data_IF_386355561733
#
_entry.id   IF_386355561733
#
_cell.length_a   1.000
_cell.length_b   1.000
_cell.length_c   1.000
_cell.angle_alpha   90.00
_cell.angle_beta   90.00
_cell.angle_gamma   90.00
#
_symmetry.space_group_name_H-M   'P 1'
#
loop_
_entity.id
_entity.type
_entity.pdbx_description
1 polymer ?
#
# COMPACT_ATOMS: atom_id res chain seq x y z
N UNK A 1 23.17 -6.94 -19.55
CA UNK A 1 22.31 -5.96 -18.39
C UNK A 1 22.56 -7.26 -17.10
N UNK A 2 23.44 -6.31 -16.09
CA UNK A 2 23.29 -7.17 -14.89
C UNK A 2 22.16 -7.52 -14.54
N UNK A 3 21.46 -8.70 -14.31
CA UNK A 3 20.10 -9.22 -13.92
C UNK A 3 20.13 -8.65 -12.28
N UNK A 4 19.07 -7.96 -12.25
CA UNK A 4 18.58 -7.35 -11.51
C UNK A 4 18.17 -8.61 -9.99
N UNK A 5 19.84 -8.51 -8.94
CA UNK A 5 19.21 -9.23 -8.28
C UNK A 5 17.77 -8.68 -6.69
N UNK A 6 16.90 -10.18 -6.37
CA UNK A 6 15.92 -9.89 -5.98
C UNK A 6 16.52 -9.73 -4.35
N UNK A 7 15.89 -8.32 -3.90
CA UNK A 7 16.29 -8.39 -2.74
C UNK A 7 15.05 -7.99 -1.51
N UNK A 8 14.14 -8.25 -1.83
CA UNK A 8 12.87 -8.41 -0.80
C UNK A 8 11.45 -9.77 -0.47
N UNK A 9 11.26 -10.16 0.13
CA UNK A 9 11.74 -9.47 1.27
C UNK A 9 12.99 -9.94 2.43
N UNK A 10 13.44 -9.10 2.75
CA UNK A 10 14.79 -9.32 3.66
C UNK A 10 14.51 -10.08 5.01
N UNK A 11 14.79 -11.61 4.37
CA UNK A 11 13.63 -12.19 5.65
C UNK A 11 15.44 -12.62 6.57
N UNK A 12 15.71 -12.94 7.19
CA UNK A 12 16.83 -13.67 8.13
C UNK A 12 17.35 -15.19 7.54
N UNK A 13 18.37 -15.29 7.50
CA UNK A 13 18.64 -16.35 6.83
C UNK A 13 18.46 -17.93 7.16
N UNK A 14 17.66 -18.00 7.85
CA UNK A 14 17.06 -19.46 8.93
C UNK A 14 15.66 -19.59 8.35
N UNK A 15 14.86 -18.73 7.64
CA UNK A 15 13.70 -18.80 7.36
C UNK A 15 14.30 -19.31 5.37
N UNK A 16 13.79 -20.41 4.88
CA UNK A 16 13.73 -20.80 3.97
C UNK A 16 13.27 -20.53 2.55
N UNK A 17 12.95 -18.78 2.70
CA UNK A 17 12.05 -18.29 1.64
C UNK A 17 13.32 -16.96 1.18
N UNK A 18 13.41 -17.40 -0.06
CA UNK A 18 14.60 -16.41 -0.86
C UNK A 18 13.80 -15.26 -1.39
N UNK A 19 14.68 -14.07 -1.46
CA UNK A 19 14.07 -13.31 -1.60
C UNK A 19 13.26 -13.34 -3.12
N UNK A 20 12.09 -12.45 -3.32
CA UNK A 20 11.37 -12.84 -4.37
C UNK A 20 11.19 -11.37 -5.36
N UNK A 21 11.25 -10.00 -4.62
CA UNK A 21 11.09 -9.38 -5.67
C UNK A 21 12.33 -8.15 -5.66
N UNK A 22 12.71 -7.59 -6.97
CA UNK A 22 13.39 -6.76 -6.44
C UNK A 22 12.64 -5.48 -6.00
N UNK A 23 13.48 -4.69 -5.50
CA UNK A 23 12.57 -3.41 -4.67
C UNK A 23 14.13 -2.65 -4.70
N UNK A 24 14.36 -1.33 -5.60
CA UNK A 24 15.00 -0.45 -5.24
C UNK A 24 14.60 0.69 -5.80
N UNK A 25 14.24 1.82 -4.45
CA UNK A 25 13.72 3.58 -4.78
C UNK A 25 14.18 4.16 -5.73
N UNK A 26 15.71 4.13 -5.68
CA UNK A 26 16.25 4.86 -6.21
C UNK A 26 16.67 4.71 -7.37
N UNK A 27 17.05 3.37 -8.28
CA UNK A 27 17.10 3.23 -9.33
C UNK A 27 15.79 3.19 -10.05
N UNK A 28 14.40 2.64 -9.84
CA UNK A 28 13.62 2.33 -10.33
C UNK A 28 12.37 3.21 -10.64
N UNK A 29 12.27 4.20 -9.41
CA UNK A 29 11.31 4.73 -8.91
C UNK A 29 12.16 6.63 -9.15
N UNK A 30 11.10 7.35 -10.11
CA UNK A 30 11.84 8.53 -10.23
C UNK A 30 11.37 9.32 -9.53
N UNK A 31 12.71 10.58 -9.51
CA UNK A 31 12.82 11.44 -7.92
C UNK A 31 11.80 11.93 -7.71
N UNK A 32 11.13 12.60 -8.68
CA UNK A 32 9.54 13.02 -7.97
C UNK A 32 8.29 12.57 -7.47
N UNK A 33 8.91 11.27 -7.21
CA UNK A 33 7.92 10.40 -6.80
C UNK A 33 8.15 9.51 -5.59
N UNK A 34 10.08 9.78 -5.54
CA UNK A 34 10.41 8.29 -4.49
C UNK A 34 10.41 8.78 -3.19
N UNK A 35 9.65 10.02 -2.58
CA UNK A 35 9.59 10.24 -1.63
C UNK A 35 7.73 9.48 -1.12
N UNK A 36 6.58 9.93 -1.88
CA UNK A 36 5.84 9.42 -2.07
C UNK A 36 5.67 7.98 -1.64
N UNK A 37 6.26 7.05 -3.12
CA UNK A 37 6.31 5.75 -2.79
C UNK A 37 6.92 5.19 -1.54
N UNK A 38 7.94 5.83 -0.88
CA UNK A 38 8.79 5.51 -0.16
C UNK A 38 8.06 5.52 1.34
N UNK A 39 6.98 6.69 1.23
CA UNK A 39 5.92 7.28 2.71
C UNK A 39 4.96 5.75 2.47
N UNK A 40 4.07 5.11 1.78
CA UNK A 40 3.21 4.64 0.97
C UNK A 40 4.20 2.71 1.89
N UNK A 41 5.21 3.05 1.30
CA UNK A 41 5.99 1.82 1.90
C UNK A 41 6.13 1.38 3.36
N UNK A 42 6.46 3.13 4.30
CA UNK A 42 6.60 3.09 5.19
C UNK A 42 4.77 3.20 6.24
N UNK A 43 3.80 3.24 5.30
CA UNK A 43 2.69 3.27 6.07
C UNK A 43 2.45 1.47 5.82
N UNK A 44 2.73 0.91 4.76
CA UNK A 44 2.86 -0.74 5.02
C UNK A 44 3.20 -1.36 5.96
N UNK A 45 4.55 -0.91 6.36
CA UNK A 45 5.13 -1.16 7.57
C UNK A 45 3.81 -0.87 8.84
N UNK A 46 4.20 0.29 8.75
CA UNK A 46 3.18 0.74 9.93
C UNK A 46 2.00 0.03 10.49
N UNK A 47 1.42 -0.48 9.19
CA UNK A 47 -0.09 -1.10 9.11
C UNK A 47 0.52 -2.77 9.58
N UNK A 48 1.40 -3.05 9.13
CA UNK A 48 1.57 -4.33 9.62
C UNK A 48 1.92 -4.54 11.14
N UNK A 49 3.30 -3.66 11.83
CA UNK A 49 2.96 -3.21 12.95
C UNK A 49 2.06 -3.12 14.06
N UNK A 50 1.12 -2.24 13.58
CA UNK A 50 -0.04 -2.24 13.92
C UNK A 50 -1.00 -3.67 13.90
N UNK A 51 -1.25 -4.65 12.85
CA UNK A 51 -1.84 -5.64 13.14
C UNK A 51 -0.87 -6.69 14.84
N UNK A 52 0.20 -6.38 14.40
CA UNK A 52 0.76 -7.26 15.26
C UNK A 52 0.60 -6.09 17.05
N UNK A 53 0.62 -5.32 17.10
CA UNK A 53 -0.15 -4.81 18.67
C UNK A 53 -1.46 -4.91 18.77
N UNK A 54 -2.08 -4.93 17.81
CA UNK A 54 -3.53 -5.75 17.83
C UNK A 54 -3.90 -7.23 17.89
N UNK A 55 -2.73 -8.18 17.95
CA UNK A 55 -2.88 -9.24 17.98
C UNK A 55 -2.30 -9.24 19.71
N UNK A 56 -1.24 -8.93 20.25
CA UNK A 56 -1.36 -8.33 21.31
C UNK A 56 -1.79 -7.73 22.67
N UNK A 57 -2.87 -7.03 21.68
CA UNK A 57 -4.31 -6.68 22.11
C UNK A 57 -5.29 -7.42 23.15
N UNK A 58 -5.55 -8.22 21.48
CA UNK A 58 -6.72 -9.32 21.36
C UNK A 58 -6.10 -10.25 22.88
N UNK A 59 -4.86 -10.33 22.66
CA UNK A 59 -4.52 -11.70 23.76
C UNK A 59 -4.75 -11.04 25.00
N UNK A 60 -4.56 -9.62 25.31
CA UNK A 60 -4.66 -9.38 26.69
C UNK A 60 -6.66 -9.15 26.84
N UNK A 61 -6.96 -8.85 25.88
CA UNK A 61 -8.55 -8.63 25.83
C UNK A 61 -8.67 -10.10 26.31
N UNK A 62 -8.17 -10.67 25.68
CA UNK A 62 -8.81 -12.30 25.99
C UNK A 62 -8.54 -13.18 27.50
N UNK A 63 -7.27 -12.87 27.88
CA UNK A 63 -6.82 -12.58 29.48
C UNK A 63 -7.84 -12.13 30.49
N UNK A 64 -8.45 -10.44 29.73
CA UNK A 64 -8.98 -9.88 30.53
C UNK A 64 -10.89 -10.36 30.81
N UNK A 65 -11.01 -11.79 30.45
CA UNK A 65 -12.53 -12.18 30.09
C UNK A 65 -13.38 -11.83 28.81
N UNK A 66 -12.53 -11.12 27.54
CA UNK A 66 -13.02 -11.10 26.66
C UNK A 66 -12.73 -12.49 25.27
N UNK A 67 -13.65 -12.17 24.47
CA UNK A 67 -13.63 -13.79 23.48
C UNK A 67 -12.67 -13.85 23.00
N UNK A 68 -11.65 -14.81 22.99
CA UNK A 68 -10.66 -15.34 22.11
C UNK A 68 -10.81 -15.58 20.75
N UNK A 69 -12.65 -15.63 19.95
CA UNK A 69 -12.61 -15.14 18.56
C UNK A 69 -11.93 -14.23 18.38
N UNK A 70 -11.80 -12.74 18.54
CA UNK A 70 -11.02 -11.48 18.52
C UNK A 70 -9.35 -12.24 18.47
N UNK A 71 -8.49 -12.60 19.07
CA UNK A 71 -7.14 -13.07 19.52
C UNK A 71 -6.95 -14.41 18.17
N UNK A 72 -7.88 -14.92 17.84
CA UNK A 72 -8.09 -15.79 16.43
C UNK A 72 -7.83 -15.45 15.52
N UNK A 73 -8.90 -14.61 15.51
CA UNK A 73 -9.00 -13.08 13.76
C UNK A 73 -7.98 -12.38 13.45
N UNK A 74 -7.48 -11.83 14.62
CA UNK A 74 -6.12 -10.96 15.04
C UNK A 74 -5.21 -11.39 14.29
N UNK A 75 -4.95 -12.89 14.63
CA UNK A 75 -4.03 -13.81 13.97
C UNK A 75 -3.93 -14.01 12.88
N UNK A 76 -5.22 -14.37 11.69
CA UNK A 76 -5.17 -14.44 10.53
C UNK A 76 -4.97 -13.33 10.15
N UNK A 77 -5.58 -11.86 10.42
CA UNK A 77 -5.44 -10.81 9.88
C UNK A 77 -3.83 -10.66 9.93
N UNK A 78 -3.25 -10.83 10.68
CA UNK A 78 -1.87 -10.46 10.45
C UNK A 78 -0.90 -11.25 9.50
N UNK A 79 -1.46 -12.15 8.88
CA UNK A 79 -0.72 -13.76 8.63
C UNK A 79 -1.30 -13.30 6.80
N UNK A 80 -2.55 -12.96 7.34
CA UNK A 80 -2.82 -12.63 5.25
C UNK A 80 -2.35 -11.36 4.73
N UNK A 81 -3.00 -10.39 5.70
CA UNK A 81 -2.94 -8.67 5.06
C UNK A 81 -2.07 -8.35 5.48
N UNK A 82 -0.69 -8.89 6.02
CA UNK A 82 0.98 -8.65 5.94
C UNK A 82 1.52 -8.67 4.20
N UNK A 83 1.57 -9.88 3.60
CA UNK A 83 1.87 -10.27 2.26
C UNK A 83 0.74 -9.75 1.69
N UNK A 84 -0.50 -9.56 1.89
CA UNK A 84 -1.27 -9.34 0.69
C UNK A 84 -1.27 -7.66 0.65
N UNK A 85 -1.49 -7.03 1.24
CA UNK A 85 -0.77 -5.68 1.89
C UNK A 85 0.19 -5.47 0.62
N UNK A 86 1.26 -6.07 0.81
CA UNK A 86 2.42 -5.48 0.11
C UNK A 86 2.47 -6.35 -1.48
N UNK A 87 1.77 -7.06 -1.49
CA UNK A 87 1.76 -7.72 -3.57
C UNK A 87 0.35 -7.13 -3.71
N UNK A 88 -0.77 -6.80 -3.43
CA UNK A 88 -2.16 -6.13 -3.86
C UNK A 88 -2.52 -4.89 -3.71
N UNK A 89 -1.13 -4.30 -3.30
CA UNK A 89 -1.53 -2.50 -3.15
C UNK A 89 -0.13 -1.52 -3.00
N UNK A 90 1.19 -2.47 -2.50
CA UNK A 90 1.90 -1.72 -2.63
C UNK A 90 2.71 -1.97 -3.95
N UNK A 91 2.73 -3.28 -4.29
CA UNK A 91 3.34 -3.75 -6.09
C UNK A 91 2.80 -2.67 -6.83
N UNK A 92 1.50 -3.04 -6.68
CA UNK A 92 0.83 -2.00 -8.00
C UNK A 92 1.06 -0.71 -7.80
N UNK A 93 1.30 -0.33 -7.24
CA UNK A 93 1.83 1.30 -6.62
C UNK A 93 3.18 1.97 -7.27
N UNK A 94 4.01 0.67 -7.05
CA UNK A 94 5.52 0.86 -6.69
C UNK A 94 5.29 0.94 -8.59
N UNK A 95 4.92 -0.28 -9.13
CA UNK A 95 4.91 -0.17 -10.64
C UNK A 95 4.50 0.93 -11.89
N UNK A 96 3.00 1.20 -10.98
CA UNK A 96 2.50 2.35 -11.63
C UNK A 96 3.36 3.61 -11.53
N UNK A 97 4.13 4.20 -10.72
CA UNK A 97 4.91 5.50 -10.64
C UNK A 97 6.36 4.69 -11.40
N UNK A 98 7.18 3.64 -11.47
CA UNK A 98 8.41 2.74 -12.24
C UNK A 98 7.97 3.24 -13.56
N UNK A 99 6.64 2.93 -14.02
CA UNK A 99 6.65 2.58 -15.49
C UNK A 99 5.84 3.47 -16.13
N UNK A 100 4.80 4.73 -15.29
CA UNK A 100 3.76 5.18 -15.65
C UNK A 100 2.50 4.30 -16.16
N UNK A 101 2.18 3.35 -15.67
CA UNK A 101 0.83 2.17 -15.77
C UNK A 101 0.10 3.03 -15.29
N UNK A 102 -1.03 2.88 -16.50
CA UNK A 102 -2.78 3.35 -15.86
C UNK A 102 -3.11 2.20 -15.01
N UNK A 103 -3.18 0.92 -15.75
CA UNK A 103 -3.13 -0.28 -15.30
C UNK A 103 -2.87 -0.25 -13.67
N UNK A 104 -2.13 -0.39 -13.54
CA UNK A 104 -1.43 -0.45 -12.36
C UNK A 104 -2.10 0.36 -11.40
N UNK A 105 -2.17 1.59 -11.74
CA UNK A 105 -2.65 2.77 -10.63
C UNK A 105 -4.03 2.14 -10.64
N UNK A 106 -4.97 2.11 -11.26
CA UNK A 106 -6.50 1.52 -11.31
C UNK A 106 -6.33 0.32 -10.38
N UNK A 107 -5.56 -0.83 -10.68
CA UNK A 107 -5.53 -1.93 -9.54
C UNK A 107 -5.54 -1.76 -7.99
N UNK A 108 -4.24 -0.46 -7.80
CA UNK A 108 -3.80 0.41 -6.66
C UNK A 108 -5.45 0.77 -6.20
N UNK A 109 -5.87 1.84 -6.52
CA UNK A 109 -6.96 2.25 -6.30
C UNK A 109 -8.37 1.75 -5.72
N UNK A 110 -8.54 0.43 -6.20
CA UNK A 110 -9.65 -0.31 -5.86
C UNK A 110 -9.35 -1.21 -4.87
N UNK A 111 -8.04 -1.74 -4.65
CA UNK A 111 -7.15 -2.35 -3.87
C UNK A 111 -7.24 -1.31 -2.41
N UNK A 112 -6.32 -0.89 -2.86
CA UNK A 112 -5.77 0.16 -1.49
C UNK A 112 -7.43 0.68 -0.74
N UNK A 113 -8.09 1.15 -1.79
CA UNK A 113 -9.16 1.79 -1.23
C UNK A 113 -10.53 0.69 -0.44
N UNK A 114 -10.35 -0.83 -0.99
CA UNK A 114 -10.89 -1.31 -0.21
C UNK A 114 -10.16 -1.66 1.18
N UNK A 115 -9.33 -1.81 1.02
CA UNK A 115 -7.70 -1.60 2.41
C UNK A 115 -8.46 -0.27 2.98
N UNK A 116 -8.21 0.79 3.02
CA UNK A 116 -8.86 1.77 3.99
C UNK A 116 -10.34 1.63 3.76
N UNK A 117 -11.29 1.15 3.59
CA UNK A 117 -12.74 0.57 4.60
C UNK A 117 -12.09 -0.18 5.36
N UNK A 118 -11.61 -1.45 5.10
CA UNK A 118 -11.14 -2.03 5.88
C UNK A 118 -10.32 -1.94 7.35
N UNK A 119 -9.47 -0.90 6.99
CA UNK A 119 -8.34 -0.03 8.13
C UNK A 119 -9.79 0.69 8.84
N UNK A 120 -10.40 1.55 8.25
CA UNK A 120 -12.29 2.54 8.90
C UNK A 120 -12.67 1.37 10.05
N UNK A 121 -12.66 0.27 9.77
CA UNK A 121 -13.34 -0.47 10.14
C UNK A 121 -12.87 -1.27 11.58
N UNK A 122 -12.37 -1.60 11.15
CA UNK A 122 -10.71 -2.12 12.58
C UNK A 122 -10.67 -0.96 13.14
N UNK A 123 -10.09 0.76 12.96
CA UNK A 123 -10.42 1.35 13.42
C UNK A 123 -11.56 1.52 14.62
N UNK A 124 -12.62 1.37 14.03
CA UNK A 124 -14.09 1.40 14.94
C UNK A 124 -14.06 0.42 16.23
N UNK A 125 -13.66 -1.27 15.46
CA UNK A 125 -13.15 -2.06 16.30
C UNK A 125 -14.63 -2.62 16.44
N UNK A 126 -15.55 -3.53 15.75
CA UNK A 126 -16.07 -4.15 16.28
C UNK A 126 -16.05 -5.41 16.78
N UNK A 127 -16.79 -5.65 17.79
CA UNK A 127 -16.31 -6.99 18.66
C UNK A 127 -16.93 -8.15 17.75
N UNK A 128 -15.70 -9.53 17.98
CA UNK A 128 -15.85 -10.43 17.36
C UNK A 128 -15.07 -10.43 15.61
N UNK A 129 -14.43 -8.99 15.47
CA UNK A 129 -13.80 -8.86 13.94
C UNK A 129 -12.57 -9.03 14.33
N UNK A 130 -12.15 -9.77 15.60
CA UNK A 130 -10.38 -9.43 15.56
C UNK A 130 -9.56 -7.88 15.29
N UNK A 131 -10.37 -7.06 15.84
CA UNK A 131 -9.53 -5.49 16.01
C UNK A 131 -10.13 -4.93 17.20
N UNK A 132 -8.98 -4.77 18.34
CA UNK A 132 -9.00 -3.63 18.92
C UNK A 132 -8.99 -2.23 18.95
N UNK A 133 -10.17 -2.03 18.10
CA UNK A 133 -10.59 -0.44 17.62
C UNK A 133 -11.78 0.44 19.22
N UNK A 134 -11.41 1.18 18.66
CA UNK A 134 -12.08 2.28 19.84
C UNK A 134 -13.53 1.59 20.74
N UNK A 135 -14.26 1.18 20.01
CA UNK A 135 -15.76 1.00 20.48
C UNK A 135 -15.17 -0.46 21.44
N UNK A 136 -14.48 -1.19 20.81
CA UNK A 136 -14.14 -2.46 21.99
C UNK A 136 -13.13 -1.73 22.97
N UNK A 137 -12.02 -1.32 22.67
CA UNK A 137 -11.43 -0.17 24.04
C UNK A 137 -12.11 0.39 24.78
N UNK A 138 -12.72 1.15 24.77
CA UNK A 138 -13.79 1.63 25.46
C UNK A 138 -14.78 1.10 26.14
N UNK A 139 -15.67 0.15 25.51
CA UNK A 139 -16.24 -1.02 25.97
C UNK A 139 -16.39 -1.83 27.03
N UNK A 140 -14.60 -2.17 26.88
CA UNK A 140 -13.48 -3.00 27.88
C UNK A 140 -13.19 -2.10 29.32
N UNK A 141 -13.55 -1.29 29.06
CA UNK A 141 -12.55 -0.33 30.78
C UNK A 141 -13.90 -1.26 31.42
N UNK A 142 -14.63 -1.22 31.40
CA UNK A 142 -15.43 -1.64 32.75
C UNK A 142 -15.50 -3.02 33.10
N UNK A 143 -15.08 -3.72 32.64
CA UNK A 143 -14.41 -5.00 33.26
C UNK A 143 -12.97 -5.50 33.33
N UNK A 144 -12.14 -4.39 32.03
CA UNK A 144 -10.38 -4.79 32.96
C UNK A 144 -9.61 -3.42 32.20
N UNK A 145 -9.67 -2.54 33.19
CA UNK A 145 -9.14 -0.82 32.83
C UNK A 145 -7.62 -1.33 32.01
N UNK A 146 -6.92 -2.16 33.04
CA UNK A 146 -5.52 -2.36 32.09
C UNK A 146 -5.39 -3.37 30.76
N UNK A 147 -6.47 -4.12 30.80
CA UNK A 147 -6.81 -4.93 29.15
C UNK A 147 -6.86 -3.42 28.03
N UNK A 148 -8.15 -3.14 28.30
CA UNK A 148 -8.61 -1.52 27.94
C UNK A 148 -7.88 -0.76 27.52
N UNK A 149 -6.93 -0.51 28.10
CA UNK A 149 -5.49 0.38 28.14
C UNK A 149 -4.62 0.07 27.06
N UNK A 150 -4.30 -1.23 27.14
CA UNK A 150 -3.25 -2.01 25.60
C UNK A 150 -4.71 -1.84 24.57
N UNK A 151 -5.75 -1.88 24.31
CA UNK A 151 -6.68 -1.92 23.42
C UNK A 151 -6.70 -1.03 22.86
N UNK A 152 -6.31 0.40 23.83
CA UNK A 152 -6.51 1.73 22.97
C UNK A 152 -5.37 1.77 22.23
N UNK A 153 -4.06 1.24 22.09
CA UNK A 153 -2.92 0.96 21.21
C UNK A 153 -3.34 1.18 19.81
N UNK A 154 -4.05 0.00 19.50
CA UNK A 154 -4.24 -0.34 18.34
C UNK A 154 -5.49 0.54 17.64
N UNK A 155 -6.37 0.84 18.74
CA UNK A 155 -7.04 1.46 18.11
C UNK A 155 -6.75 2.71 17.32
N UNK A 156 -5.63 3.36 18.28
CA UNK A 156 -4.77 4.91 17.63
C UNK A 156 -3.95 5.08 16.52
N UNK A 157 -3.36 3.22 16.59
CA UNK A 157 -2.63 3.03 15.37
C UNK A 157 -3.45 2.64 13.98
N UNK A 158 -4.50 1.83 13.92
CA UNK A 158 -5.34 1.98 12.78
C UNK A 158 -6.09 3.29 12.79
N UNK A 159 -6.68 4.22 13.58
CA UNK A 159 -7.19 5.27 13.24
C UNK A 159 -6.24 6.38 12.07
N UNK A 160 -4.76 6.17 13.06
CA UNK A 160 -3.48 6.97 12.55
C UNK A 160 -3.62 6.26 10.71
N UNK A 161 -3.22 5.24 10.83
CA UNK A 161 -3.44 4.12 9.00
C UNK A 161 -4.38 4.68 8.55
N UNK A 162 -5.66 4.87 8.93
CA UNK A 162 -6.91 5.38 8.07
C UNK A 162 -6.18 6.79 7.33
N UNK A 163 -6.45 7.48 8.24
CA UNK A 163 -5.79 8.95 7.97
C UNK A 163 -4.87 9.18 6.85
N UNK A 164 -3.41 8.46 6.86
CA UNK A 164 -2.60 7.71 5.98
C UNK A 164 -2.80 7.23 4.85
N UNK A 165 -3.98 6.54 4.64
CA UNK A 165 -4.29 5.82 3.70
C UNK A 165 -5.24 6.73 2.84
N UNK A 166 -5.76 7.71 3.72
CA UNK A 166 -7.08 8.67 2.49
C UNK A 166 -5.78 9.96 2.14
N UNK A 167 -5.09 10.30 2.90
CA UNK A 167 -3.94 10.87 2.14
C UNK A 167 -3.01 10.36 1.12
N UNK A 168 -2.94 9.14 0.95
CA UNK A 168 -1.93 8.78 0.33
C UNK A 168 -3.34 8.36 -0.78
N UNK A 169 -4.49 7.83 -0.89
CA UNK A 169 -5.70 7.94 -1.89
C UNK A 169 -5.21 9.50 -2.91
N UNK A 170 -5.45 10.05 -2.00
CA UNK A 170 -5.53 11.55 -2.76
C UNK A 170 -4.51 12.02 -3.30
N UNK A 171 -3.64 11.72 -2.46
CA UNK A 171 -2.17 12.79 -3.30
C UNK A 171 -1.75 11.68 -4.12
N UNK A 172 -2.02 10.30 -4.53
CA UNK A 172 -1.69 9.34 -6.00
C UNK A 172 -2.74 9.46 -6.89
N UNK A 173 -3.84 10.05 -6.52
CA UNK A 173 -5.17 10.25 -7.37
C UNK A 173 -4.70 11.57 -8.14
N UNK A 174 -4.49 12.86 -7.45
CA UNK A 174 -3.76 14.25 -7.98
C UNK A 174 -3.21 13.58 -8.98
N UNK A 175 -1.84 13.10 -8.90
CA UNK A 175 -0.57 13.05 -9.52
C UNK A 175 -1.41 12.02 -10.71
N UNK A 176 -2.23 10.77 -10.81
CA UNK A 176 -2.85 10.27 -11.58
C UNK A 176 -3.05 10.67 -12.84
N UNK A 177 -4.70 11.67 -11.94
CA UNK A 177 -5.35 13.05 -12.59
C UNK A 177 -4.49 13.90 -13.79
N UNK A 178 -3.58 14.78 -13.06
CA UNK A 178 -2.71 15.54 -13.36
C UNK A 178 -1.93 14.84 -14.66
N UNK A 179 -1.54 13.67 -14.46
CA UNK A 179 -0.67 13.30 -15.83
C UNK A 179 -1.67 12.71 -17.18
N UNK A 180 -2.79 12.93 -17.01
CA UNK A 180 -3.90 12.69 -18.28
C UNK A 180 -4.36 10.86 -17.96
N UNK A 181 -3.71 10.39 -16.85
CA UNK A 181 -4.56 8.97 -16.62
C UNK A 181 -6.36 9.10 -16.51
N UNK A 182 -6.61 7.74 -17.43
CA UNK A 182 -7.12 7.47 -17.88
C UNK A 182 -7.86 6.30 -17.95
N UNK A 183 -8.84 5.69 -17.72
CA UNK A 183 -9.30 4.45 -17.90
C UNK A 183 -9.37 3.48 -19.41
N UNK A 184 -9.15 4.49 -20.44
CA UNK A 184 -9.08 4.22 -21.84
C UNK A 184 -7.79 3.92 -21.93
N UNK A 185 -6.45 4.35 -21.23
CA UNK A 185 -5.17 4.31 -21.47
C UNK A 185 -5.19 2.74 -20.54
N UNK A 186 -5.48 2.33 -19.65
CA UNK A 186 -5.82 1.02 -18.65
C UNK A 186 -6.02 0.27 -19.49
N UNK A 187 -7.22 0.57 -20.22
CA UNK A 187 -7.76 -0.52 -21.21
C UNK A 187 -6.92 -0.70 -22.60
N UNK A 188 -6.35 0.11 -23.07
CA UNK A 188 -4.86 -0.27 -24.49
C UNK A 188 -4.00 -0.95 -23.49
N UNK A 189 -3.20 -0.33 -22.36
CA UNK A 189 -2.64 -1.09 -21.59
C UNK A 189 -2.75 -2.99 -21.23
N UNK A 190 -4.15 -2.95 -20.87
CA UNK A 190 -4.63 -4.57 -21.04
C UNK A 190 -4.69 -4.71 -21.82
N UNK A 191 -5.03 -5.07 -23.11
CA UNK A 191 -5.07 -6.02 -24.10
C UNK A 191 -3.89 -5.63 -24.92
N UNK A 192 -2.97 -4.75 -25.06
CA UNK A 192 -1.55 -4.91 -25.45
C UNK A 192 -0.24 -5.85 -24.25
N UNK A 193 -1.05 -5.92 -23.61
CA UNK A 193 -0.31 -6.40 -22.04
C UNK A 193 0.83 -5.43 -21.82
N UNK A 194 1.11 -4.19 -22.01
CA UNK A 194 2.34 -3.37 -21.54
C UNK A 194 2.37 -3.44 -20.17
N UNK A 195 0.98 -3.73 -19.50
CA UNK A 195 1.32 -3.12 -18.30
C UNK A 195 1.69 -4.51 -16.95
N UNK A 196 2.56 -5.04 -17.75
CA UNK A 196 3.18 -6.77 -17.28
C UNK A 196 4.51 -6.14 -17.15
N UNK A 197 5.20 -5.60 -18.22
CA UNK A 197 6.40 -5.51 -18.25
C UNK A 197 6.34 -4.06 -19.41
N UNK A 198 6.01 -3.00 -18.25
CA UNK A 198 6.21 -1.69 -19.30
C UNK A 198 7.42 -1.22 -19.40
N UNK A 199 7.96 -0.96 -20.78
CA UNK A 199 9.56 -0.84 -20.50
C UNK A 199 9.90 0.14 -19.66
N UNK A 200 11.40 -0.18 -19.17
CA UNK A 200 12.00 1.20 -18.32
C UNK A 200 12.20 2.25 -19.35
N UNK A 201 11.99 3.35 -18.93
CA UNK A 201 12.41 4.43 -19.59
C UNK A 201 13.85 4.67 -20.77
N UNK A 202 14.82 3.81 -20.27
CA UNK A 202 16.19 3.26 -20.68
C UNK A 202 15.83 2.69 -22.03
N UNK A 203 14.33 1.66 -21.56
CA UNK A 203 14.55 0.41 -22.99
C UNK A 203 13.38 1.23 -23.77
N UNK A 204 12.75 2.35 -23.46
CA UNK A 204 12.61 3.24 -24.68
C UNK A 204 13.57 4.00 -25.36
N UNK A 205 14.40 4.64 -24.92
CA UNK A 205 15.66 5.20 -25.28
C UNK A 205 16.14 4.15 -26.15
N UNK A 206 16.75 3.16 -25.79
CA UNK A 206 17.74 1.92 -26.42
C UNK A 206 16.69 1.74 -27.98
N UNK A 207 15.95 1.58 -27.69
CA UNK A 207 15.26 0.42 -29.07
C UNK A 207 15.04 1.36 -30.10
N UNK A 208 15.62 2.51 -30.13
CA UNK A 208 15.12 3.73 -30.92
C UNK A 208 16.78 3.86 -32.49
N UNK A 209 16.33 2.92 -33.06
CA UNK A 209 17.08 2.95 -34.40
C UNK A 209 16.50 3.80 -35.62
N UNK A 210 15.72 4.52 -35.46
CA UNK A 210 15.01 5.98 -36.46
C UNK A 210 15.29 7.44 -36.51
N UNK A 211 15.43 7.50 -37.92
CA UNK A 211 15.97 9.08 -38.10
C UNK A 211 14.96 9.83 -37.94
N UNK A 212 13.35 9.57 -37.30
CA UNK A 212 12.48 10.10 -37.29
C UNK A 212 12.14 10.75 -35.43
N UNK A 213 11.61 11.95 -35.08
CA UNK A 213 11.72 11.87 -33.58
C UNK A 213 10.54 11.02 -32.94
N UNK A 214 10.87 9.84 -31.77
CA UNK A 214 10.03 9.06 -30.80
C UNK A 214 8.09 9.81 -31.13
N UNK A 215 7.36 9.13 -31.86
CA UNK A 215 5.69 9.32 -31.56
C UNK A 215 5.60 9.31 -30.16
N UNK A 216 5.99 10.08 -28.83
CA UNK A 216 5.25 10.15 -27.98
C UNK A 216 4.56 10.33 -28.21
N UNK A 217 3.35 9.00 -27.32
CA UNK A 217 2.27 9.36 -26.78
C UNK A 217 1.99 10.82 -26.63
N UNK A 218 1.56 11.60 -27.09
CA UNK A 218 1.41 13.23 -26.22
C UNK A 218 1.45 13.39 -24.76
N UNK A 219 2.83 13.91 -24.41
CA UNK A 219 2.93 14.45 -23.01
C UNK A 219 1.63 15.55 -22.71
N UNK A 220 0.74 14.98 -21.74
CA UNK A 220 -0.29 15.93 -21.55
C UNK A 220 0.54 17.14 -21.72
N UNK A 221 -0.18 18.39 -22.08
CA UNK A 221 0.34 19.74 -21.85
C UNK A 221 -0.08 20.02 -20.66
N UNK A 222 0.79 19.85 -19.62
CA UNK A 222 0.48 20.43 -18.39
C UNK A 222 0.58 22.01 -18.43
N UNK A 223 -0.26 22.69 -17.60
CA UNK A 223 -0.49 24.09 -17.77
C UNK A 223 0.35 24.55 -16.96
N UNK A 224 1.03 25.08 -17.77
CA UNK A 224 2.98 25.22 -17.38
C UNK A 224 1.91 26.51 -16.17
N UNK A 225 2.82 26.80 -15.12
CA UNK A 225 2.31 27.43 -13.62
C UNK A 225 2.61 28.96 -14.52
N UNK A 226 0.97 29.16 -14.73
CA UNK A 226 0.72 30.80 -14.98
C UNK A 226 0.40 30.84 -13.75
N UNK A 227 1.26 31.82 -13.62
CA UNK A 227 0.79 33.09 -12.29
C UNK A 227 -0.71 32.97 -11.83
N UNK A 228 -1.42 32.31 -10.67
CA UNK A 228 -2.37 32.14 -10.04
C UNK A 228 -2.14 33.74 -9.51
N UNK A 229 -3.21 34.28 -9.44
CA UNK A 229 -3.24 35.44 -8.84
C UNK A 229 -3.99 34.96 -7.00
#
# INVERSE_FOLDING_TARGET
MSEKENNFPPLPKFIPVKPCFYQNFSDEIPVEHQVLVKRIYRLWMFYCATLGVNLIACLAWWIGGGSGTNFGLAFVWLLLFTPCGYVCWFRPVYKAFRADSSFNFMAFFFIFGAQFVLTVIQAIGFSGWGACGWLSAIGFFQYSPGAAVVMLLPAIMFSVSAAMMAIAIMKVHRIYRGAGGSFQKAQTEWNTGTWRNPPSREAQYNNFSGNSLPEYPTVPSYPGSGQWP
#
